data_IF_555952371623
#
_entry.id   IF_555952371623
#
_cell.length_a   1.000
_cell.length_b   1.000
_cell.length_c   1.000
_cell.angle_alpha   90.00
_cell.angle_beta   90.00
_cell.angle_gamma   90.00
#
_symmetry.space_group_name_H-M   'P 1'
#
loop_
_entity.id
_entity.type
_entity.pdbx_description
1 polymer ?
#
# COMPACT_ATOMS: atom_id res chain seq x y z
N UNK A 1 14.73 10.65 -20.65
CA UNK A 1 13.93 11.38 -21.06
C UNK A 1 12.31 11.00 -21.06
N UNK A 2 12.23 9.68 -21.18
CA UNK A 2 10.63 8.92 -20.54
C UNK A 2 10.04 9.28 -19.07
N UNK A 3 11.54 8.79 -18.23
CA UNK A 3 11.09 8.87 -16.57
C UNK A 3 10.91 10.10 -16.18
N UNK A 4 11.13 11.73 -17.02
CA UNK A 4 11.30 12.80 -16.29
C UNK A 4 9.46 13.45 -16.67
N UNK A 5 8.45 12.50 -17.17
CA UNK A 5 7.39 12.87 -17.83
C UNK A 5 6.38 11.55 -16.48
N UNK A 6 6.77 10.32 -16.60
CA UNK A 6 5.92 9.77 -15.67
C UNK A 6 6.09 10.10 -13.86
N UNK A 7 7.25 11.28 -13.78
CA UNK A 7 7.64 11.75 -12.77
C UNK A 7 6.93 12.89 -12.05
N UNK A 8 5.78 13.56 -13.44
CA UNK A 8 5.19 14.20 -12.97
C UNK A 8 3.76 14.11 -13.19
N UNK A 9 3.23 12.83 -13.23
CA UNK A 9 2.01 12.22 -13.53
C UNK A 9 1.83 11.58 -11.96
N UNK A 10 2.60 10.77 -11.26
CA UNK A 10 2.28 10.66 -9.81
C UNK A 10 0.97 11.66 -8.96
N UNK A 11 0.43 11.39 -8.74
CA UNK A 11 -0.86 12.38 -7.68
C UNK A 11 0.45 11.95 -6.66
N UNK A 12 0.23 13.11 -6.07
CA UNK A 12 0.70 12.93 -4.64
C UNK A 12 0.14 12.20 -3.42
N UNK A 13 0.81 11.45 -2.37
CA UNK A 13 0.05 10.44 -1.70
C UNK A 13 -1.05 11.23 -0.88
N UNK A 14 -0.78 12.58 -0.58
CA UNK A 14 -2.20 13.11 0.29
C UNK A 14 -3.08 13.55 -0.57
N UNK A 15 -3.27 13.20 -1.65
CA UNK A 15 -4.48 13.42 -2.44
C UNK A 15 -5.09 12.51 -2.46
N UNK A 16 -4.50 11.16 -2.55
CA UNK A 16 -5.20 9.96 -2.52
C UNK A 16 -6.17 9.82 -1.51
N UNK A 17 -5.57 10.13 -0.28
CA UNK A 17 -6.29 10.34 1.24
C UNK A 17 -7.67 10.82 1.27
N UNK A 18 -7.62 12.19 0.70
CA UNK A 18 -8.50 12.94 0.71
C UNK A 18 -9.32 12.18 -0.96
N UNK A 19 -9.13 12.28 -2.01
CA UNK A 19 -9.87 11.25 -2.26
C UNK A 19 -10.87 9.89 -2.18
N UNK A 20 -9.89 9.12 -1.77
CA UNK A 20 -10.57 8.13 -0.77
C UNK A 20 -11.65 8.32 -0.19
N UNK A 21 -11.78 9.39 1.17
CA UNK A 21 -12.53 9.33 2.23
C UNK A 21 -13.90 10.01 1.56
N UNK A 22 -13.93 10.43 0.00
CA UNK A 22 -14.99 11.22 -1.01
C UNK A 22 -15.64 9.93 -1.53
N UNK A 23 -15.28 9.27 -1.91
CA UNK A 23 -15.09 7.86 -2.96
C UNK A 23 -16.12 6.91 -1.37
N UNK A 24 -15.05 6.70 0.00
CA UNK A 24 -15.83 5.86 0.75
C UNK A 24 -17.31 6.73 1.59
N UNK A 25 -17.25 7.92 1.68
CA UNK A 25 -18.86 8.58 1.64
C UNK A 25 -19.57 8.17 0.62
N UNK A 26 -19.24 8.49 -0.74
CA UNK A 26 -20.00 8.29 -2.04
C UNK A 26 -20.66 6.45 -2.12
N UNK A 27 -19.63 5.64 -1.46
CA UNK A 27 -20.06 4.36 -2.15
C UNK A 27 -21.22 3.97 -0.71
N UNK A 28 -20.39 4.29 0.83
CA UNK A 28 -21.70 4.14 2.01
C UNK A 28 -22.99 4.78 1.96
N UNK A 29 -23.33 5.53 1.37
CA UNK A 29 -24.81 6.07 0.67
C UNK A 29 -25.16 5.06 0.17
N UNK A 30 -24.89 4.69 -0.78
CA UNK A 30 -24.72 3.31 -1.70
C UNK A 30 -25.02 1.99 -1.55
N UNK A 31 -24.61 1.77 -0.31
CA UNK A 31 -24.49 0.55 0.26
C UNK A 31 -23.07 -0.02 -0.58
N UNK A 32 -22.22 0.58 -1.67
CA UNK A 32 -21.54 -0.06 -2.15
C UNK A 32 -19.80 -0.51 -1.44
N UNK A 33 -19.83 -0.34 -0.64
CA UNK A 33 -18.50 -0.82 0.15
C UNK A 33 -18.40 -2.08 0.01
N UNK A 34 -19.10 -2.88 0.53
CA UNK A 34 -18.91 -4.48 0.36
C UNK A 34 -17.77 -5.11 -1.13
N UNK A 35 -18.97 -4.27 -2.25
CA UNK A 35 -18.21 -4.88 -3.65
C UNK A 35 -17.10 -3.95 -3.69
N UNK A 36 -16.63 -2.81 -3.41
CA UNK A 36 -15.59 -2.06 -3.19
C UNK A 36 -14.18 -2.68 -2.83
N UNK A 37 -14.60 -3.40 -1.68
CA UNK A 37 -13.41 -4.25 -0.35
C UNK A 37 -13.57 -5.71 -1.19
N UNK A 38 -14.24 -6.27 -1.78
CA UNK A 38 -14.11 -7.44 -2.64
C UNK A 38 -13.25 -7.28 -3.85
N UNK A 39 -13.66 -6.28 -4.50
CA UNK A 39 -12.56 -5.91 -5.88
C UNK A 39 -11.31 -5.42 -5.27
N UNK A 40 -11.30 -5.08 -4.33
CA UNK A 40 -9.60 -4.51 -3.45
C UNK A 40 -9.00 -5.62 -3.07
N UNK A 41 -9.83 -6.73 -2.57
CA UNK A 41 -9.12 -8.03 -2.29
C UNK A 41 -8.73 -8.68 -3.24
N UNK A 42 -9.48 -8.76 -4.54
CA UNK A 42 -8.67 -9.24 -5.52
C UNK A 42 -7.64 -9.24 -6.25
N UNK A 43 -7.48 -7.53 -6.29
CA UNK A 43 -6.68 -7.14 -6.59
C UNK A 43 -5.46 -7.50 -5.45
N UNK A 44 -5.22 -7.33 -4.55
CA UNK A 44 -4.31 -7.68 -3.63
C UNK A 44 -3.58 -8.85 -3.32
N UNK A 45 -4.63 -10.20 -3.96
CA UNK A 45 -4.32 -11.21 -4.46
C UNK A 45 -3.24 -11.51 -5.10
N UNK A 46 -3.15 -10.56 -6.69
CA UNK A 46 -2.47 -10.72 -7.25
C UNK A 46 -1.25 -10.39 -7.24
N UNK A 47 -1.67 -9.04 -6.10
CA UNK A 47 0.24 -8.37 -5.54
C UNK A 47 0.66 -9.67 -4.71
N UNK A 48 0.50 -9.95 -3.95
CA UNK A 48 0.80 -10.67 -2.32
C UNK A 48 0.23 -12.31 -2.40
N UNK A 49 -0.13 -12.98 -2.90
CA UNK A 49 -0.84 -14.18 -2.87
C UNK A 49 0.60 -15.34 -3.13
N UNK A 50 1.01 -15.20 -4.59
CA UNK A 50 2.03 -15.96 -4.85
C UNK A 50 3.22 -15.54 -4.34
N UNK A 51 3.39 -14.61 -3.99
CA UNK A 51 4.77 -14.21 -3.22
C UNK A 51 4.68 -15.33 -1.85
N UNK A 52 3.41 -14.39 -1.25
CA UNK A 52 3.82 -14.88 0.42
C UNK A 52 3.43 -16.42 -0.01
N UNK A 53 2.75 -17.50 -0.73
CA UNK A 53 2.70 -18.48 -0.77
C UNK A 53 3.96 -19.52 -0.79
N UNK A 54 4.85 -18.92 -2.06
CA UNK A 54 6.17 -19.07 -2.14
C UNK A 54 7.28 -18.62 -1.24
N UNK A 55 7.47 -18.15 -0.99
CA UNK A 55 8.42 -17.67 -0.20
C UNK A 55 7.97 -17.27 1.44
N UNK A 56 6.85 -17.14 1.96
CA UNK A 56 6.31 -17.15 3.51
C UNK A 56 6.91 -15.68 3.56
N UNK A 57 7.08 -15.40 5.01
CA UNK A 57 7.48 -14.06 5.44
C UNK A 57 8.59 -13.23 4.79
N UNK A 58 9.59 -13.98 4.12
CA UNK A 58 10.61 -13.76 3.12
C UNK A 58 10.15 -12.92 1.56
N UNK A 59 8.76 -13.86 1.29
CA UNK A 59 7.66 -12.84 0.45
C UNK A 59 7.47 -11.40 0.80
N UNK A 60 6.73 -11.32 2.36
CA UNK A 60 6.01 -10.28 2.79
C UNK A 60 7.05 -9.20 3.41
N UNK A 61 8.51 -9.76 3.77
CA UNK A 61 9.98 -8.45 3.46
C UNK A 61 9.76 -7.74 2.17
N UNK A 62 10.15 -9.06 1.15
CA UNK A 62 10.04 -8.08 -0.39
C UNK A 62 9.06 -7.70 -0.80
N UNK A 63 7.66 -7.91 -0.41
CA UNK A 63 6.63 -6.89 -0.22
C UNK A 63 6.60 -5.41 0.72
N UNK A 64 7.16 -5.45 1.43
CA UNK A 64 7.15 -4.29 2.26
C UNK A 64 8.74 -3.34 1.75
N UNK A 65 9.45 -4.26 0.84
CA UNK A 65 10.57 -3.32 0.71
C UNK A 65 9.99 -2.34 -0.80
N UNK A 66 9.20 -2.72 -1.49
CA UNK A 66 8.58 -2.53 -2.43
C UNK A 66 7.51 -1.31 -2.05
N UNK A 67 6.47 -1.61 -1.27
CA UNK A 67 5.72 -0.34 -0.46
C UNK A 67 6.74 0.89 -0.16
N UNK A 68 7.40 0.23 0.93
CA UNK A 68 8.29 1.64 1.59
C UNK A 68 8.99 2.87 0.19
N UNK A 69 8.80 2.12 -0.49
CA UNK A 69 9.77 3.20 -1.96
C UNK A 69 8.73 3.69 -2.52
N UNK A 70 7.52 2.71 -3.03
CA UNK A 70 6.21 3.42 -3.35
C UNK A 70 5.27 4.55 -2.77
N UNK A 71 5.00 3.96 -1.54
CA UNK A 71 4.88 5.25 -0.44
C UNK A 71 5.67 6.36 0.14
N UNK A 72 7.08 6.47 -0.31
CA UNK A 72 8.12 6.99 0.07
C UNK A 72 7.97 7.18 1.61
N UNK A 73 8.08 6.13 2.44
CA UNK A 73 7.86 5.90 4.37
C UNK A 73 9.26 5.79 4.53
N UNK A 74 9.67 6.07 5.66
CA UNK A 74 10.68 5.63 5.84
C UNK A 74 10.42 4.20 7.10
N UNK A 75 10.46 3.23 6.89
CA UNK A 75 10.01 1.80 7.40
C UNK A 75 11.05 1.00 7.60
N UNK A 76 11.82 0.49 8.71
CA UNK A 76 12.33 -0.40 8.75
C UNK A 76 11.56 -1.74 9.23
N UNK A 77 12.65 -3.05 8.51
CA UNK A 77 12.20 -4.69 9.01
C UNK A 77 13.41 -5.15 9.13
N UNK A 78 12.97 -5.95 10.75
CA UNK A 78 13.42 -7.15 10.80
C UNK A 78 13.30 -8.35 11.20
N UNK A 79 13.24 -9.35 10.79
CA UNK A 79 12.86 -10.74 11.29
C UNK A 79 13.85 -10.84 12.61
N UNK A 80 12.51 -11.17 13.41
CA UNK A 80 12.73 -11.38 14.75
C UNK A 80 11.96 -12.75 15.88
N UNK A 81 12.47 -12.95 16.55
CA UNK A 81 11.57 -14.20 17.59
C UNK A 81 10.30 -15.10 16.05
N UNK A 82 10.84 -15.38 15.38
CA UNK A 82 10.45 -16.34 14.28
C UNK A 82 9.58 -15.75 13.55
N UNK A 83 9.06 -13.96 13.69
CA UNK A 83 8.44 -13.32 13.21
C UNK A 83 9.12 -12.11 12.21
N UNK A 84 8.36 -11.14 11.54
CA UNK A 84 8.79 -10.03 10.78
C UNK A 84 8.12 -8.85 11.45
N UNK A 85 9.20 -8.40 11.60
CA UNK A 85 8.90 -6.86 12.66
C UNK A 85 8.70 -5.38 11.75
N UNK A 86 7.92 -4.73 11.73
CA UNK A 86 7.52 -3.01 10.93
C UNK A 86 7.73 -2.22 12.13
N UNK A 87 9.30 -1.48 11.51
CA UNK A 87 9.16 0.00 12.38
C UNK A 87 9.13 1.06 11.58
N UNK A 88 7.91 1.98 11.56
CA UNK A 88 7.56 2.98 10.66
C UNK A 88 8.05 3.68 11.40
N UNK A 89 9.31 4.82 11.40
CA UNK A 89 9.65 5.89 11.60
C UNK A 89 8.97 7.19 10.90
N UNK A 90 8.52 6.95 9.77
CA UNK A 90 8.11 8.70 8.85
C UNK A 90 6.94 8.22 8.24
N UNK A 91 5.50 8.45 8.50
CA UNK A 91 4.30 8.13 7.52
C UNK A 91 4.36 9.70 6.56
N UNK A 92 4.10 9.39 5.15
CA UNK A 92 4.14 10.39 4.60
C UNK A 92 2.59 11.35 4.67
N UNK A 93 1.75 10.25 5.49
CA UNK A 93 -0.01 10.64 5.58
C UNK A 93 -0.15 11.65 6.93
N UNK A 94 0.76 11.13 7.93
CA UNK A 94 1.09 11.66 9.06
C UNK A 94 2.07 13.33 9.07
N UNK A 95 2.67 13.49 7.82
CA UNK A 95 3.42 14.45 7.89
C UNK A 95 3.08 15.91 7.61
N UNK A 96 2.85 16.91 8.45
CA UNK A 96 2.28 17.78 8.28
C UNK A 96 2.99 18.90 7.30
#
# INVERSE_FOLDING_TARGET
MAESEQEQLMIPSDHFVRFYNEVFKFLDERDGLTEYYEEISRHQEHHCLELFTRQGLAGVYEYYVRIRKEENCDLEMEFRDGGLRLYMRKCPSLSK
#
